data_IF_138158982296
#
_entry.id   IF_138158982296
#
_cell.length_a   1.000
_cell.length_b   1.000
_cell.length_c   1.000
_cell.angle_alpha   90.00
_cell.angle_beta   90.00
_cell.angle_gamma   90.00
#
_symmetry.space_group_name_H-M   'P 1'
#
loop_
_entity.id
_entity.type
_entity.pdbx_description
1 polymer ?
#
# COMPACT_ATOMS: atom_id res chain seq x y z
N UNK A 1 36.53 -15.50 64.31
CA UNK A 1 37.64 -16.10 63.64
C UNK A 1 37.67 -15.38 62.16
N UNK A 2 38.52 -14.26 61.60
CA UNK A 2 39.43 -14.10 62.34
C UNK A 2 39.46 -12.40 62.28
N UNK A 3 40.62 -11.92 62.79
CA UNK A 3 41.11 -10.75 63.56
C UNK A 3 41.92 -9.79 62.88
N UNK A 4 42.29 -8.94 62.42
CA UNK A 4 43.59 -7.90 62.55
C UNK A 4 43.12 -6.16 62.10
N UNK A 5 43.31 -5.29 63.15
CA UNK A 5 43.42 -4.27 62.84
C UNK A 5 44.65 -3.99 61.81
N UNK A 6 43.77 -2.17 61.37
CA UNK A 6 45.23 -1.45 60.58
C UNK A 6 44.88 -0.13 61.55
N UNK A 7 46.01 0.26 62.23
CA UNK A 7 46.03 1.58 63.04
C UNK A 7 46.76 2.84 62.41
N UNK A 8 46.06 3.79 62.19
CA UNK A 8 46.63 5.49 61.76
C UNK A 8 48.52 5.35 62.83
N UNK A 9 48.50 6.87 62.25
CA UNK A 9 48.94 7.64 62.70
C UNK A 9 49.79 9.14 61.56
N UNK A 10 49.52 9.73 61.78
CA UNK A 10 50.00 11.42 61.24
C UNK A 10 51.38 12.18 61.84
N UNK A 11 52.34 12.45 60.79
CA UNK A 11 53.23 13.80 61.66
C UNK A 11 53.18 15.10 60.44
N UNK A 12 52.85 16.29 60.91
CA UNK A 12 53.45 17.55 60.22
C UNK A 12 54.69 18.35 61.11
N UNK A 13 55.51 18.58 60.50
CA UNK A 13 56.05 20.39 61.17
C UNK A 13 56.79 20.90 59.47
N UNK A 14 57.21 22.46 59.81
CA UNK A 14 57.43 23.39 58.62
C UNK A 14 58.42 24.72 59.06
N UNK A 15 58.75 25.44 58.00
CA UNK A 15 59.82 26.32 58.52
C UNK A 15 61.72 26.64 58.46
N UNK A 16 61.74 27.41 58.07
CA UNK A 16 62.32 28.55 57.23
C UNK A 16 62.79 28.58 56.15
N UNK A 17 63.25 29.55 55.03
CA UNK A 17 62.90 30.95 54.67
C UNK A 17 63.93 31.87 54.30
N UNK A 18 64.30 33.08 52.92
CA UNK A 18 65.07 34.05 53.15
C UNK A 18 65.23 33.81 51.83
N UNK A 19 66.35 35.05 51.12
CA UNK A 19 65.37 36.26 50.31
C UNK A 19 66.34 36.69 48.80
N UNK A 20 66.04 37.05 48.44
CA UNK A 20 66.34 38.47 47.21
C UNK A 20 67.62 38.08 46.47
N UNK A 21 66.58 39.22 45.28
CA UNK A 21 67.41 39.72 43.68
C UNK A 21 67.93 39.09 43.23
N UNK A 22 68.16 38.84 41.81
CA UNK A 22 68.94 39.84 40.87
C UNK A 22 68.45 40.82 39.60
N UNK A 23 68.53 41.64 39.07
CA UNK A 23 67.65 42.02 37.58
C UNK A 23 68.74 42.18 36.26
N UNK A 24 68.42 41.73 35.23
CA UNK A 24 68.80 41.92 33.85
C UNK A 24 67.20 41.83 32.83
N UNK A 25 67.25 42.57 32.06
CA UNK A 25 66.41 42.68 30.88
C UNK A 25 66.60 42.30 29.72
N UNK A 26 66.04 41.88 29.09
CA UNK A 26 65.81 41.76 27.76
C UNK A 26 64.27 41.76 26.85
N UNK A 27 64.22 42.78 25.71
CA UNK A 27 62.80 43.14 25.28
C UNK A 27 62.02 41.52 24.67
N UNK A 28 60.87 41.76 24.68
CA UNK A 28 59.68 40.31 24.58
C UNK A 28 59.96 40.02 22.77
N UNK A 29 60.31 38.76 22.46
CA UNK A 29 59.92 38.53 21.38
C UNK A 29 58.49 37.43 21.27
N UNK A 30 58.07 37.71 21.80
CA UNK A 30 56.87 36.63 21.99
C UNK A 30 55.45 37.35 21.35
N UNK A 31 55.44 38.79 20.98
CA UNK A 31 54.00 39.41 20.43
C UNK A 31 53.99 38.97 19.35
N UNK A 32 54.57 38.99 18.29
CA UNK A 32 54.61 38.87 16.44
C UNK A 32 54.50 37.46 16.29
N UNK A 33 54.61 36.04 16.70
CA UNK A 33 54.12 34.94 16.87
C UNK A 33 52.64 34.86 17.28
N UNK A 34 52.37 35.32 18.23
CA UNK A 34 51.15 35.27 18.53
C UNK A 34 50.16 35.70 17.61
N UNK A 35 50.42 36.94 16.64
CA UNK A 35 49.72 37.84 16.17
C UNK A 35 49.50 36.90 14.84
N UNK A 36 50.71 36.30 14.02
CA UNK A 36 50.33 35.43 12.79
C UNK A 36 49.76 34.35 13.28
N UNK A 37 49.37 33.29 14.19
CA UNK A 37 49.02 32.41 14.30
C UNK A 37 47.44 32.86 14.69
N UNK A 38 47.11 33.80 15.17
CA UNK A 38 45.72 34.05 15.13
C UNK A 38 45.10 35.01 13.70
N UNK A 39 45.69 34.84 12.83
CA UNK A 39 45.73 35.50 11.54
C UNK A 39 45.57 34.42 10.65
N UNK A 40 46.02 33.53 10.75
CA UNK A 40 46.22 31.77 10.28
C UNK A 40 45.03 31.13 10.83
N UNK A 41 44.24 31.07 11.95
CA UNK A 41 43.51 30.67 12.09
C UNK A 41 42.28 31.63 11.79
N UNK A 42 41.87 33.14 11.36
CA UNK A 42 40.62 33.53 10.99
C UNK A 42 40.60 33.14 9.17
N UNK A 43 41.73 33.17 8.80
CA UNK A 43 42.08 32.61 7.30
C UNK A 43 41.13 31.16 7.63
N UNK A 44 41.46 30.08 7.74
CA UNK A 44 41.38 28.83 8.03
C UNK A 44 39.37 28.92 8.33
N UNK A 45 39.01 29.79 9.36
CA UNK A 45 37.72 29.74 9.84
C UNK A 45 36.94 30.38 8.62
N UNK A 46 36.94 31.17 7.98
CA UNK A 46 36.57 32.13 6.73
C UNK A 46 36.70 31.09 5.32
N UNK A 47 38.13 30.27 5.03
CA UNK A 47 37.95 29.15 4.17
C UNK A 47 37.15 27.96 4.17
N UNK A 48 36.44 28.15 5.46
CA UNK A 48 35.75 26.84 6.14
C UNK A 48 34.32 27.36 5.50
N UNK A 49 34.05 28.32 6.02
CA UNK A 49 32.78 29.04 5.93
C UNK A 49 32.37 29.35 4.33
N UNK A 50 33.56 29.74 3.39
CA UNK A 50 33.38 29.95 1.96
C UNK A 50 33.52 28.25 1.48
N UNK A 51 33.89 27.40 2.04
CA UNK A 51 33.55 25.80 1.47
C UNK A 51 32.18 25.24 1.74
N UNK A 52 31.57 26.16 2.64
CA UNK A 52 30.26 25.24 3.73
C UNK A 52 29.47 25.99 2.83
N UNK A 53 29.15 27.08 2.47
CA UNK A 53 28.51 28.11 1.56
C UNK A 53 28.79 27.75 0.37
N UNK A 54 29.52 27.31 -0.38
CA UNK A 54 29.44 26.95 -1.48
C UNK A 54 28.79 25.57 -1.79
N UNK A 55 29.43 24.46 -0.61
CA UNK A 55 28.69 22.82 -0.63
C UNK A 55 27.02 23.00 -0.61
N UNK A 56 26.82 24.10 0.41
CA UNK A 56 25.36 23.97 0.67
C UNK A 56 24.76 24.74 -0.43
N UNK A 57 25.32 25.49 -1.03
CA UNK A 57 24.83 26.39 -2.64
C UNK A 57 24.47 24.93 -4.01
N UNK A 58 25.53 24.61 -3.72
CA UNK A 58 25.50 23.28 -4.96
C UNK A 58 24.56 21.92 -4.17
N UNK A 59 24.29 21.53 -3.03
CA UNK A 59 23.40 20.91 -2.92
C UNK A 59 21.71 21.24 -3.27
N UNK A 60 21.56 22.61 -3.32
CA UNK A 60 20.43 23.30 -3.64
C UNK A 60 19.90 23.70 -4.97
N UNK A 61 20.65 23.14 -6.01
CA UNK A 61 20.65 23.54 -7.68
C UNK A 61 20.46 22.64 -8.86
N UNK A 62 20.60 21.30 -7.87
CA UNK A 62 20.20 20.13 -8.71
C UNK A 62 19.36 19.38 -8.64
N UNK A 63 18.29 18.84 -9.89
CA UNK A 63 17.06 17.95 -9.22
C UNK A 63 17.78 16.56 -9.88
N UNK A 64 16.70 15.86 -8.77
CA UNK A 64 16.76 14.54 -9.31
C UNK A 64 17.25 13.40 -8.98
N UNK A 65 17.19 12.09 -7.76
CA UNK A 65 17.77 11.59 -7.07
C UNK A 65 19.02 11.38 -5.85
N UNK A 66 18.99 10.37 -4.86
CA UNK A 66 19.03 10.32 -3.31
C UNK A 66 18.24 10.76 -2.37
N UNK A 67 17.46 10.46 -1.77
CA UNK A 67 16.90 10.67 -0.46
C UNK A 67 16.81 9.65 0.54
N UNK A 68 17.71 8.94 1.22
CA UNK A 68 17.36 8.64 2.68
C UNK A 68 19.20 8.61 3.68
N UNK A 69 18.04 9.00 4.79
CA UNK A 69 18.97 9.67 6.14
C UNK A 69 19.35 10.23 6.65
N UNK A 70 18.90 11.57 7.37
CA UNK A 70 19.07 12.14 8.67
C UNK A 70 17.59 13.37 9.09
N UNK A 71 17.75 13.10 9.99
CA UNK A 71 16.57 14.12 10.22
C UNK A 71 16.92 15.67 11.08
N UNK A 72 16.30 16.69 10.63
CA UNK A 72 16.08 17.67 11.15
C UNK A 72 14.99 18.35 10.28
N UNK A 73 13.76 18.12 11.12
CA UNK A 73 12.42 18.88 10.52
C UNK A 73 11.98 19.86 11.09
N UNK A 74 12.44 20.90 10.94
CA UNK A 74 12.00 21.85 11.22
C UNK A 74 10.17 22.05 10.54
N UNK A 75 9.12 22.15 11.55
CA UNK A 75 7.54 22.02 11.30
C UNK A 75 7.08 23.08 10.80
N UNK A 76 7.41 22.99 9.29
CA UNK A 76 6.25 24.05 8.09
C UNK A 76 5.08 23.50 8.17
N UNK A 77 4.29 24.17 8.78
CA UNK A 77 2.91 23.71 8.65
C UNK A 77 1.96 23.77 7.28
N UNK A 78 2.50 22.60 6.70
CA UNK A 78 2.03 22.56 5.28
C UNK A 78 0.43 22.07 5.39
N UNK A 79 -0.21 22.92 5.44
CA UNK A 79 -2.09 22.33 5.59
C UNK A 79 -2.68 21.70 4.21
N UNK A 80 -1.90 20.23 3.99
CA UNK A 80 -1.69 19.22 2.49
C UNK A 80 -3.68 19.28 2.79
N UNK A 81 -4.39 18.98 1.71
CA UNK A 81 -5.67 18.87 1.87
C UNK A 81 -5.28 17.18 2.20
N UNK A 82 -5.70 17.16 3.69
CA UNK A 82 -5.97 15.41 4.30
C UNK A 82 -7.10 14.74 3.62
N UNK A 83 -6.86 13.49 2.86
CA UNK A 83 -7.42 13.06 2.43
C UNK A 83 -8.89 12.29 2.94
N UNK A 84 -10.14 12.96 2.50
CA UNK A 84 -11.56 12.71 3.40
C UNK A 84 -11.53 11.63 3.31
N UNK A 85 -11.80 11.30 4.54
CA UNK A 85 -12.34 9.69 5.06
C UNK A 85 -13.35 9.26 4.82
N UNK A 86 -13.57 7.84 4.01
CA UNK A 86 -14.46 7.08 2.86
C UNK A 86 -16.05 7.48 3.28
N UNK A 87 -16.43 7.48 2.59
CA UNK A 87 -18.78 7.19 3.71
C UNK A 87 -18.92 6.60 4.00
N UNK A 88 -19.44 7.05 5.62
CA UNK A 88 -19.99 5.98 6.35
C UNK A 88 -21.58 6.38 6.33
N UNK A 89 -21.83 5.53 7.41
CA UNK A 89 -23.14 5.17 7.74
C UNK A 89 -23.60 4.54 9.63
N UNK A 90 -24.09 4.67 10.07
CA UNK A 90 -24.76 3.91 10.89
C UNK A 90 -25.47 3.25 10.74
N UNK A 91 -24.78 1.72 11.89
CA UNK A 91 -26.23 0.63 11.82
C UNK A 91 -25.80 0.34 13.58
N UNK A 92 -27.52 0.50 14.08
CA UNK A 92 -27.71 0.41 15.26
C UNK A 92 -26.45 1.27 16.24
N UNK A 93 -26.27 2.39 16.10
CA UNK A 93 -25.46 3.22 16.44
C UNK A 93 -24.04 2.94 16.58
N UNK A 94 -24.15 1.84 15.61
CA UNK A 94 -21.88 1.82 14.99
C UNK A 94 -21.95 2.39 13.64
N UNK A 95 -20.86 2.79 13.65
CA UNK A 95 -20.09 3.45 12.34
C UNK A 95 -19.42 2.22 11.49
N UNK A 96 -20.39 2.33 10.26
CA UNK A 96 -20.40 1.31 8.81
C UNK A 96 -20.00 1.94 7.74
N UNK A 97 -19.14 1.05 6.93
CA UNK A 97 -18.69 1.89 5.46
C UNK A 97 -20.31 2.02 4.99
N UNK A 98 -20.34 3.24 4.09
CA UNK A 98 -21.62 3.17 3.15
C UNK A 98 -21.02 2.71 1.91
N UNK A 99 -21.27 0.77 1.75
CA UNK A 99 -20.77 0.60 0.26
C UNK A 99 -21.86 0.91 -0.82
N UNK A 100 -23.00 1.90 -0.86
CA UNK A 100 -23.50 2.01 -2.21
C UNK A 100 -22.96 3.76 -2.46
N UNK A 101 -21.86 3.40 -1.44
CA UNK A 101 -21.05 5.22 -1.71
C UNK A 101 -19.71 5.32 -2.09
N UNK A 102 -19.06 4.46 -2.30
CA UNK A 102 -17.74 3.80 -1.85
C UNK A 102 -17.46 3.28 -3.30
N UNK A 103 -16.73 3.35 -4.20
CA UNK A 103 -16.19 3.21 -4.93
C UNK A 103 -14.35 3.00 -5.19
N UNK A 104 -14.28 2.11 -6.28
CA UNK A 104 -12.45 2.23 -6.42
C UNK A 104 -11.39 3.44 -6.66
N UNK A 105 -12.43 4.29 -7.66
CA UNK A 105 -11.99 5.83 -7.89
C UNK A 105 -12.09 6.64 -6.70
N UNK A 106 -12.93 6.81 -5.99
CA UNK A 106 -13.33 7.43 -4.64
C UNK A 106 -12.11 6.97 -3.58
N UNK A 107 -11.43 5.74 -3.59
CA UNK A 107 -10.36 5.36 -2.53
C UNK A 107 -9.41 5.75 -3.31
N UNK A 108 -8.65 6.33 -2.29
CA UNK A 108 -7.39 7.47 -2.61
C UNK A 108 -6.38 7.33 -1.46
N UNK A 109 -4.75 6.89 -2.13
CA UNK A 109 -3.87 6.82 -0.85
C UNK A 109 -3.71 8.25 -0.63
N UNK A 110 -3.23 8.10 0.80
CA UNK A 110 -3.04 9.11 1.52
C UNK A 110 -1.16 9.17 1.58
N UNK A 111 -0.76 8.62 0.94
CA UNK A 111 0.89 8.28 0.80
C UNK A 111 1.38 7.69 -0.46
N UNK A 112 2.79 8.04 -1.01
CA UNK A 112 3.27 7.38 -2.30
C UNK A 112 3.68 6.24 -1.72
N UNK A 113 4.28 4.97 -2.22
CA UNK A 113 4.73 3.80 -2.63
C UNK A 113 5.04 2.93 -3.57
N UNK A 114 5.75 2.20 -3.59
CA UNK A 114 6.35 1.20 -4.61
C UNK A 114 6.48 -0.71 -4.17
N UNK A 115 6.09 -0.96 -4.49
CA UNK A 115 6.72 -2.38 -4.87
C UNK A 115 7.26 -3.03 -6.22
N UNK A 116 8.35 -3.80 -6.60
CA UNK A 116 9.27 -4.38 -7.73
C UNK A 116 8.24 -5.62 -7.11
N UNK A 117 8.14 -7.02 -7.91
CA UNK A 117 7.97 -8.04 -8.39
C UNK A 117 9.05 -8.65 -8.40
N UNK A 118 9.45 -9.80 -7.97
CA UNK A 118 10.07 -10.61 -8.31
C UNK A 118 10.03 -11.06 -10.00
N UNK A 119 11.32 -11.26 -10.24
CA UNK A 119 11.42 -11.63 -11.45
C UNK A 119 10.75 -13.08 -12.17
N UNK A 120 9.57 -13.36 -12.17
CA UNK A 120 8.41 -14.34 -12.44
C UNK A 120 8.24 -14.22 -14.10
N UNK A 121 8.81 -15.11 -14.58
CA UNK A 121 7.80 -15.16 -16.15
C UNK A 121 6.30 -15.15 -16.38
N UNK A 122 5.27 -14.33 -16.01
CA UNK A 122 4.12 -14.57 -16.10
C UNK A 122 3.68 -13.11 -17.08
N UNK A 123 2.61 -13.63 -18.09
CA UNK A 123 2.30 -12.78 -19.04
C UNK A 123 1.65 -11.84 -18.93
N UNK A 124 2.07 -10.34 -18.99
CA UNK A 124 0.83 -9.45 -18.29
C UNK A 124 1.20 -8.54 -16.94
N UNK A 125 2.20 -9.41 -16.29
CA UNK A 125 2.57 -9.12 -15.09
C UNK A 125 3.52 -7.99 -14.92
N UNK A 126 3.27 -6.59 -14.14
CA UNK A 126 3.97 -5.89 -14.22
C UNK A 126 5.22 -5.60 -13.46
N UNK A 127 6.57 -5.53 -13.55
CA UNK A 127 7.77 -5.66 -12.76
C UNK A 127 7.97 -4.64 -11.81
N UNK A 128 7.32 -3.38 -12.02
CA UNK A 128 7.14 -2.52 -10.59
C UNK A 128 5.52 -2.15 -10.83
N UNK A 129 4.83 -1.92 -9.59
CA UNK A 129 3.40 -1.14 -9.27
C UNK A 129 3.90 0.06 -8.40
N UNK A 130 3.30 1.38 -8.84
CA UNK A 130 4.25 2.40 -7.83
C UNK A 130 2.80 3.53 -7.74
N UNK A 131 2.27 4.18 -6.50
CA UNK A 131 1.33 4.60 -6.01
C UNK A 131 1.62 6.03 -5.94
N UNK A 132 0.79 6.93 -5.68
CA UNK A 132 1.18 8.26 -5.08
C UNK A 132 -0.08 8.82 -4.43
N UNK A 133 0.62 10.08 -3.60
CA UNK A 133 -0.68 10.56 -2.99
C UNK A 133 -1.92 11.28 -3.86
N UNK A 134 -3.03 10.93 -3.18
CA UNK A 134 -4.10 11.35 -3.97
C UNK A 134 -4.42 10.09 -5.14
N UNK A 135 -3.78 9.46 -5.51
CA UNK A 135 -4.22 8.56 -6.79
C UNK A 135 -5.23 7.54 -6.26
N UNK A 136 -6.25 6.94 -7.36
CA UNK A 136 -6.98 6.42 -7.20
C UNK A 136 -6.74 4.61 -7.10
N UNK A 137 -7.41 3.75 -6.05
CA UNK A 137 -7.20 2.33 -5.97
C UNK A 137 -7.53 2.16 -6.85
N UNK A 138 -8.58 2.19 -8.33
CA UNK A 138 -8.49 1.70 -9.56
C UNK A 138 -7.31 1.64 -10.68
N UNK A 139 -6.54 2.91 -10.23
CA UNK A 139 -5.55 2.80 -11.03
C UNK A 139 -4.14 2.48 -11.26
N UNK A 140 -4.17 1.67 -9.83
CA UNK A 140 -3.13 0.73 -9.08
C UNK A 140 -3.50 -0.69 -9.08
N UNK A 141 -4.69 -1.10 -8.69
CA UNK A 141 -4.73 -2.37 -8.54
C UNK A 141 -5.29 -3.22 -9.30
N UNK A 142 -4.82 -4.53 -9.64
CA UNK A 142 -5.69 -5.59 -10.72
C UNK A 142 -6.25 -6.73 -10.01
N UNK A 143 -7.23 -6.39 -10.83
CA UNK A 143 -8.58 -7.61 -10.76
C UNK A 143 -8.11 -8.54 -9.98
N UNK A 144 -7.15 -9.02 -10.17
CA UNK A 144 -6.52 -10.15 -9.94
C UNK A 144 -6.04 -10.53 -8.44
N UNK A 145 -5.64 -8.83 -7.41
CA UNK A 145 -5.70 -8.50 -6.05
C UNK A 145 -6.63 -8.56 -5.60
N UNK A 146 -7.79 -9.11 -5.88
CA UNK A 146 -9.31 -9.20 -5.58
C UNK A 146 -9.94 -10.44 -5.66
N UNK A 147 -9.71 -10.74 -6.10
CA UNK A 147 -9.43 -13.01 -6.80
C UNK A 147 -9.90 -13.73 -5.20
N UNK A 148 -8.97 -13.41 -4.30
CA UNK A 148 -8.72 -13.97 -3.08
C UNK A 148 -9.92 -13.59 -1.93
N UNK A 149 -11.09 -12.79 -2.26
CA UNK A 149 -11.48 -11.93 -1.63
C UNK A 149 -13.01 -12.14 -1.71
N UNK A 150 -14.13 -11.27 -0.93
CA UNK A 150 -15.41 -11.64 -0.94
C UNK A 150 -16.26 -10.92 -1.83
N UNK A 151 -15.71 -9.88 -2.67
CA UNK A 151 -16.36 -9.11 -3.85
C UNK A 151 -16.62 -10.18 -4.89
N UNK A 152 -16.09 -10.68 -5.43
CA UNK A 152 -15.99 -11.63 -6.57
C UNK A 152 -16.44 -10.83 -7.96
N UNK A 153 -15.22 -9.55 -7.72
CA UNK A 153 -15.63 -8.50 -9.33
C UNK A 153 -15.77 -9.80 -10.47
N UNK A 154 -14.66 -10.59 -10.69
CA UNK A 154 -14.58 -11.61 -11.71
C UNK A 154 -15.91 -12.01 -12.32
N UNK A 155 -16.50 -12.22 -11.63
CA UNK A 155 -18.33 -12.35 -12.22
C UNK A 155 -18.95 -11.62 -12.61
N UNK A 156 -18.65 -10.39 -12.58
CA UNK A 156 -19.30 -8.68 -13.61
C UNK A 156 -19.08 -9.19 -14.73
N UNK A 157 -20.15 -9.33 -15.34
CA UNK A 157 -20.00 -8.60 -17.27
C UNK A 157 -20.07 -6.95 -17.49
N UNK A 158 -19.43 -7.06 -18.59
CA UNK A 158 -19.62 -5.55 -19.24
C UNK A 158 -20.86 -4.62 -19.38
N UNK A 159 -21.76 -5.75 -19.56
CA UNK A 159 -23.38 -5.61 -19.23
C UNK A 159 -23.88 -5.34 -17.76
N UNK A 160 -23.88 -6.32 -16.91
CA UNK A 160 -23.94 -5.69 -15.76
C UNK A 160 -23.50 -4.29 -15.28
N UNK A 161 -22.34 -4.11 -15.34
CA UNK A 161 -21.87 -2.93 -15.28
C UNK A 161 -22.16 -1.79 -15.77
N UNK A 162 -22.64 -1.64 -16.94
CA UNK A 162 -23.39 -0.79 -17.69
C UNK A 162 -24.61 -0.42 -17.65
N UNK A 163 -25.26 -1.66 -16.85
CA UNK A 163 -26.61 -1.41 -16.30
C UNK A 163 -26.92 -0.58 -15.26
N UNK A 164 -25.11 -0.61 -14.14
CA UNK A 164 -24.95 -0.08 -12.42
C UNK A 164 -24.91 1.21 -12.87
N UNK A 165 -23.78 1.57 -13.76
CA UNK A 165 -22.78 2.86 -14.11
C UNK A 165 -23.98 3.78 -15.11
N UNK A 166 -24.68 3.29 -16.16
CA UNK A 166 -25.47 3.73 -17.20
C UNK A 166 -24.50 4.02 -18.43
N UNK A 167 -23.17 3.11 -18.43
CA UNK A 167 -22.32 3.75 -19.87
C UNK A 167 -22.48 2.98 -20.86
N UNK A 168 -22.43 3.30 -22.05
CA UNK A 168 -23.15 3.04 -22.93
C UNK A 168 -22.14 2.07 -24.39
N UNK A 169 -22.29 0.63 -24.16
CA UNK A 169 -21.19 -0.14 -24.43
C UNK A 169 -21.31 0.22 -25.80
N UNK A 170 -22.21 0.74 -26.74
CA UNK A 170 -21.68 0.56 -28.18
C UNK A 170 -21.27 2.13 -28.31
N UNK A 171 -20.44 2.99 -27.95
CA UNK A 171 -19.78 4.14 -27.72
C UNK A 171 -18.46 3.67 -27.27
N UNK A 172 -18.50 2.46 -26.72
CA UNK A 172 -16.80 2.35 -26.21
C UNK A 172 -16.39 1.57 -27.07
N UNK A 173 -15.04 1.34 -27.72
CA UNK A 173 -14.15 0.84 -28.66
C UNK A 173 -13.35 -0.43 -27.82
N UNK A 174 -12.35 -1.06 -28.46
CA UNK A 174 -12.13 -2.45 -28.00
C UNK A 174 -10.97 -1.98 -27.31
N UNK A 175 -9.49 -1.21 -27.68
CA UNK A 175 -9.03 -0.47 -27.05
C UNK A 175 -9.05 0.25 -25.58
N UNK A 176 -10.53 0.16 -25.58
CA UNK A 176 -10.75 0.98 -23.81
C UNK A 176 -11.28 -0.38 -23.16
N UNK A 177 -10.90 -1.75 -23.50
CA UNK A 177 -10.98 -2.94 -22.79
C UNK A 177 -9.92 -3.54 -22.95
N UNK A 178 -8.45 -3.08 -22.08
CA UNK A 178 -6.95 -3.71 -22.49
C UNK A 178 -7.19 -5.23 -22.53
N UNK A 179 -8.52 -5.70 -21.63
CA UNK A 179 -8.75 -7.58 -21.75
C UNK A 179 -8.89 -7.74 -23.17
N UNK A 180 -8.86 -7.49 -24.53
CA UNK A 180 -8.98 -7.72 -25.98
C UNK A 180 -7.40 -8.18 -26.42
N UNK A 181 -6.68 -6.86 -25.72
CA UNK A 181 -5.79 -6.58 -26.06
C UNK A 181 -4.45 -7.86 -26.36
N UNK A 182 -4.77 -8.50 -25.57
CA UNK A 182 -4.58 -9.66 -25.23
C UNK A 182 -4.94 -11.40 -25.64
N UNK A 183 -6.42 -11.34 -26.30
CA UNK A 183 -6.90 -12.51 -26.46
C UNK A 183 -6.76 -12.89 -27.57
N UNK A 184 -6.05 -14.36 -27.76
CA UNK A 184 -6.22 -14.91 -29.02
C UNK A 184 -7.95 -15.49 -29.70
N UNK A 185 -7.78 -15.81 -31.03
CA UNK A 185 -9.49 -16.15 -31.35
C UNK A 185 -9.93 -16.93 -30.63
N UNK A 186 -9.08 -18.03 -29.82
CA UNK A 186 -9.10 -18.99 -29.66
C UNK A 186 -9.26 -18.94 -28.30
N UNK A 187 -9.32 -17.75 -27.30
CA UNK A 187 -9.54 -17.37 -26.11
C UNK A 187 -10.94 -16.55 -26.10
N UNK A 188 -11.42 -16.08 -26.95
CA UNK A 188 -12.46 -15.23 -27.07
C UNK A 188 -13.58 -16.46 -27.53
N UNK A 189 -13.12 -17.54 -28.46
CA UNK A 189 -14.42 -19.00 -28.36
C UNK A 189 -14.87 -19.35 -26.69
N UNK A 190 -13.65 -19.34 -25.93
CA UNK A 190 -13.86 -20.24 -24.62
C UNK A 190 -14.77 -18.91 -23.86
N UNK A 191 -14.27 -17.74 -23.63
CA UNK A 191 -15.43 -17.06 -22.92
C UNK A 191 -16.74 -16.47 -23.62
N UNK A 192 -16.62 -16.43 -24.70
CA UNK A 192 -18.02 -16.45 -25.57
C UNK A 192 -18.45 -17.36 -26.43
N UNK A 193 -19.10 -18.71 -25.97
CA UNK A 193 -19.03 -20.04 -26.63
C UNK A 193 -19.93 -20.19 -28.22
N UNK A 194 -20.67 -18.68 -28.58
CA UNK A 194 -21.46 -18.72 -29.35
C UNK A 194 -20.33 -18.06 -30.49
N UNK A 195 -19.48 -17.32 -30.51
CA UNK A 195 -18.83 -16.69 -31.22
C UNK A 195 -18.15 -17.71 -32.55
N UNK A 196 -17.54 -19.16 -31.94
CA UNK A 196 -17.64 -19.67 -32.68
C UNK A 196 -18.71 -20.11 -34.09
N UNK A 197 -19.88 -20.12 -33.77
CA UNK A 197 -21.01 -20.66 -34.33
C UNK A 197 -21.27 -19.00 -35.48
N UNK A 198 -20.55 -17.95 -35.68
CA UNK A 198 -20.48 -16.64 -36.26
C UNK A 198 -19.75 -17.09 -37.71
N UNK A 199 -20.60 -16.27 -38.50
CA UNK A 199 -19.38 -15.97 -39.71
C UNK A 199 -18.49 -14.95 -39.43
N UNK A 200 -17.40 -15.35 -40.15
CA UNK A 200 -16.30 -14.31 -40.02
C UNK A 200 -16.23 -12.82 -40.27
N UNK A 201 -17.38 -12.63 -41.79
CA UNK A 201 -17.53 -11.51 -41.76
C UNK A 201 -18.85 -10.90 -41.28
N UNK A 202 -19.38 -11.29 -40.38
CA UNK A 202 -20.29 -10.48 -38.98
C UNK A 202 -19.44 -10.43 -37.96
N UNK A 203 -18.03 -10.79 -38.10
CA UNK A 203 -16.85 -10.09 -36.51
C UNK A 203 -15.90 -9.57 -37.44
N UNK A 204 -16.22 -8.31 -37.28
CA UNK A 204 -15.00 -7.14 -38.63
C UNK A 204 -13.57 -7.55 -37.83
N UNK A 205 -13.15 -7.23 -36.28
CA UNK A 205 -12.25 -7.14 -35.69
C UNK A 205 -11.64 -8.41 -35.85
N UNK A 206 -12.54 -9.81 -35.95
CA UNK A 206 -11.88 -10.85 -35.77
C UNK A 206 -11.24 -11.42 -37.95
N UNK A 207 -11.78 -10.73 -38.38
CA UNK A 207 -12.11 -11.06 -40.09
C UNK A 207 -10.83 -9.91 -40.65
N UNK A 208 -10.55 -9.00 -39.42
CA UNK A 208 -9.41 -7.82 -40.46
C UNK A 208 -8.12 -8.84 -39.33
N UNK A 209 -8.19 -9.24 -38.43
CA UNK A 209 -6.90 -10.36 -37.83
C UNK A 209 -6.45 -11.56 -38.78
N UNK A 210 -7.58 -11.99 -39.36
CA UNK A 210 -7.43 -12.83 -40.27
C UNK A 210 -6.58 -12.05 -41.74
N UNK A 211 -7.03 -11.44 -42.00
CA UNK A 211 -6.56 -11.15 -43.13
C UNK A 211 -4.88 -10.16 -42.69
N UNK A 212 -5.20 -9.53 -41.54
CA UNK A 212 -3.40 -9.29 -41.12
C UNK A 212 -2.42 -10.15 -40.80
N UNK A 213 -3.41 -11.68 -40.42
CA UNK A 213 -2.20 -12.78 -39.87
C UNK A 213 -1.80 -13.57 -41.35
N UNK A 214 -2.86 -13.43 -42.01
CA UNK A 214 -2.56 -14.14 -42.99
C UNK A 214 -2.58 -13.97 -44.60
N UNK A 215 -2.63 -12.66 -45.02
CA UNK A 215 -2.64 -12.21 -45.63
C UNK A 215 -4.11 -12.29 -47.04
N UNK A 216 -4.94 -13.24 -46.38
CA UNK A 216 -6.20 -14.20 -46.72
C UNK A 216 -7.51 -13.04 -46.38
N UNK A 217 -8.64 -13.01 -47.20
CA UNK A 217 -9.77 -13.24 -47.08
C UNK A 217 -10.85 -14.04 -46.69
N UNK A 218 -11.59 -14.42 -45.40
CA UNK A 218 -12.17 -15.25 -45.15
C UNK A 218 -13.66 -14.77 -45.57
N UNK A 219 -14.60 -15.85 -46.53
CA UNK A 219 -15.92 -15.28 -46.88
C UNK A 219 -16.59 -16.99 -46.39
N UNK A 220 -18.07 -17.23 -45.95
CA UNK A 220 -18.84 -17.92 -46.16
C UNK A 220 -18.41 -18.74 -44.97
N UNK A 221 -17.29 -18.71 -44.15
CA UNK A 221 -17.11 -19.82 -42.80
C UNK A 221 -16.93 -19.46 -41.47
N UNK A 222 -17.62 -20.11 -40.31
CA UNK A 222 -17.34 -19.43 -39.24
C UNK A 222 -16.14 -19.41 -38.38
N UNK A 223 -15.98 -18.83 -37.53
CA UNK A 223 -14.66 -18.34 -36.98
C UNK A 223 -14.39 -19.63 -36.33
N UNK A 224 -14.76 -20.75 -36.28
CA UNK A 224 -14.64 -22.12 -35.48
C UNK A 224 -13.52 -22.99 -36.70
N UNK A 225 -14.08 -22.70 -38.01
CA UNK A 225 -13.75 -22.92 -39.42
C UNK A 225 -12.84 -22.17 -39.72
N UNK A 226 -12.53 -21.22 -39.32
CA UNK A 226 -11.25 -20.33 -39.59
C UNK A 226 -10.03 -20.79 -39.03
N UNK A 227 -10.38 -20.76 -37.75
CA UNK A 227 -9.06 -20.98 -36.62
C UNK A 227 -8.56 -22.24 -37.27
N UNK A 228 -9.98 -23.40 -37.86
CA UNK A 228 -8.94 -25.03 -38.19
C UNK A 228 -8.48 -24.52 -39.09
N UNK A 229 -8.78 -23.83 -40.15
CA UNK A 229 -8.23 -23.72 -41.70
C UNK A 229 -6.83 -22.84 -40.91
N UNK A 230 -6.47 -22.13 -40.27
CA UNK A 230 -5.47 -20.94 -40.41
C UNK A 230 -4.95 -21.11 -38.95
N UNK A 231 -3.74 -22.70 -38.82
CA UNK A 231 -3.06 -22.74 -37.31
C UNK A 231 -2.13 -21.28 -36.65
N UNK A 232 -2.18 -20.80 -37.52
CA UNK A 232 -0.70 -19.62 -37.26
C UNK A 232 -2.36 -18.74 -36.09
N UNK A 233 -3.23 -18.10 -36.38
CA UNK A 233 -4.33 -17.75 -35.36
C UNK A 233 -4.35 -18.10 -33.93
N UNK A 234 -3.54 -19.63 -33.83
CA UNK A 234 -3.82 -19.98 -32.44
C UNK A 234 -2.91 -18.84 -31.56
N UNK A 235 -1.91 -18.24 -31.86
CA UNK A 235 -1.00 -17.42 -30.91
C UNK A 235 -1.00 -16.04 -31.43
N UNK A 236 -1.98 -15.83 -32.56
CA UNK A 236 -2.36 -14.31 -32.60
C UNK A 236 -3.31 -13.61 -31.85
N UNK A 237 -2.59 -12.56 -31.07
CA UNK A 237 -3.54 -11.87 -29.97
C UNK A 237 -4.12 -10.88 -30.63
N UNK A 238 -4.94 -10.32 -30.79
CA UNK A 238 -6.40 -9.36 -30.94
C UNK A 238 -5.54 -7.83 -31.03
N UNK A 239 -4.64 -7.35 -29.91
CA UNK A 239 -3.71 -6.18 -30.14
C UNK A 239 -2.97 -6.28 -30.88
N UNK A 240 -2.93 -7.08 -32.20
CA UNK A 240 -2.18 -6.90 -33.44
C UNK A 240 -2.62 -6.07 -34.45
N UNK A 241 -4.04 -5.61 -34.19
CA UNK A 241 -4.77 -4.86 -35.61
C UNK A 241 -4.90 -3.86 -34.30
N UNK A 242 -5.60 -2.51 -34.92
CA UNK A 242 -5.80 -1.19 -34.19
C UNK A 242 -6.87 -1.44 -33.45
N UNK A 243 -7.16 -1.93 -32.80
CA UNK A 243 -8.62 -1.83 -31.87
C UNK A 243 -9.31 -0.50 -31.88
N UNK A 244 -8.64 0.30 -31.73
CA UNK A 244 -9.75 1.54 -31.53
C UNK A 244 -10.11 1.94 -32.72
N UNK A 245 -10.55 1.00 -33.96
CA UNK A 245 -11.27 1.19 -35.34
C UNK A 245 -12.60 -0.13 -35.20
N UNK A 246 -12.84 -0.65 -33.86
CA UNK A 246 -14.01 -1.71 -33.74
C UNK A 246 -14.85 -1.17 -32.59
N UNK A 247 -15.65 -0.86 -32.04
CA UNK A 247 -16.32 -0.98 -31.18
C UNK A 247 -16.32 -2.44 -30.34
N UNK A 248 -16.83 -1.90 -29.05
CA UNK A 248 -16.57 -3.14 -28.37
C UNK A 248 -18.05 -3.89 -28.74
N UNK A 249 -19.44 -3.75 -29.02
CA UNK A 249 -20.22 -4.36 -29.38
C UNK A 249 -19.85 -5.34 -30.78
N UNK A 250 -18.94 -4.89 -31.67
CA UNK A 250 -18.82 -5.63 -32.93
C UNK A 250 -17.80 -6.91 -32.81
N UNK A 251 -17.65 -7.55 -31.41
CA UNK A 251 -17.62 -9.06 -31.24
C UNK A 251 -18.90 -9.27 -30.39
N UNK A 252 -19.87 -10.17 -31.11
CA UNK A 252 -21.57 -10.54 -30.94
C UNK A 252 -21.02 -11.06 -29.31
N UNK A 253 -21.59 -10.91 -28.30
CA UNK A 253 -21.86 -10.99 -27.50
C UNK A 253 -20.34 -11.27 -26.16
N UNK A 254 -19.69 -10.22 -26.27
CA UNK A 254 -18.19 -10.07 -25.44
C UNK A 254 -18.96 -9.22 -24.07
N UNK A 255 -19.85 -8.69 -24.35
CA UNK A 255 -20.70 -8.32 -22.99
C UNK A 255 -21.04 -8.58 -22.11
N UNK A 256 -21.52 -9.74 -22.37
CA UNK A 256 -22.37 -10.89 -21.56
C UNK A 256 -21.41 -11.90 -21.13
N UNK A 257 -20.03 -12.15 -21.53
CA UNK A 257 -18.92 -12.77 -20.78
C UNK A 257 -18.69 -12.49 -19.37
N UNK A 258 -19.07 -12.89 -17.92
CA UNK A 258 -17.62 -12.66 -17.16
C UNK A 258 -16.24 -12.34 -17.44
N UNK A 259 -15.75 -11.33 -16.51
CA UNK A 259 -14.45 -10.91 -16.46
C UNK A 259 -13.41 -11.68 -16.38
N UNK A 260 -13.42 -13.20 -15.40
CA UNK A 260 -12.64 -14.05 -15.28
C UNK A 260 -12.69 -15.42 -16.18
N UNK A 261 -13.80 -15.15 -17.50
CA UNK A 261 -13.62 -15.90 -18.48
C UNK A 261 -12.48 -15.47 -19.41
N UNK A 262 -12.11 -14.02 -19.49
CA UNK A 262 -10.80 -13.62 -20.31
C UNK A 262 -9.85 -14.19 -20.13
N UNK A 263 -8.58 -14.17 -21.18
CA UNK A 263 -7.35 -15.08 -20.81
C UNK A 263 -6.72 -14.21 -19.91
N UNK A 264 -5.93 -14.21 -18.90
CA UNK A 264 -4.69 -13.25 -18.26
C UNK A 264 -5.63 -12.05 -17.54
N UNK A 265 -7.06 -12.03 -17.06
CA UNK A 265 -8.19 -11.17 -16.78
C UNK A 265 -7.58 -11.00 -15.35
N UNK A 266 -6.83 -11.55 -13.90
CA UNK A 266 -5.69 -11.17 -13.15
C UNK A 266 -5.04 -10.34 -13.52
N UNK A 267 -4.20 -9.83 -14.30
CA UNK A 267 -3.44 -8.82 -14.68
C UNK A 267 -3.68 -7.31 -15.36
N UNK A 268 -5.16 -7.39 -15.64
CA UNK A 268 -5.95 -6.10 -15.94
C UNK A 268 -6.26 -5.22 -14.73
N UNK A 269 -6.04 -3.53 -14.88
CA UNK A 269 -5.66 -2.62 -13.87
C UNK A 269 -7.25 -2.32 -13.79
N UNK A 270 -8.12 -1.68 -12.63
CA UNK A 270 -9.32 -1.97 -12.65
C UNK A 270 -10.08 -0.98 -13.58
N UNK A 271 -9.36 0.21 -13.84
CA UNK A 271 -9.93 1.39 -14.09
C UNK A 271 -9.70 1.17 -15.80
N UNK A 272 -9.22 0.11 -16.28
CA UNK A 272 -9.09 -0.67 -17.45
C UNK A 272 -10.36 -1.68 -18.06
N UNK A 273 -10.94 -2.02 -17.33
CA UNK A 273 -12.52 -2.08 -17.11
C UNK A 273 -13.56 -1.38 -17.36
N UNK A 274 -13.93 -1.28 -18.85
CA UNK A 274 -15.34 0.18 -18.89
C UNK A 274 -15.96 0.19 -18.06
N UNK A 275 -15.91 1.27 -16.95
CA UNK A 275 -17.21 1.72 -16.03
C UNK A 275 -16.67 1.27 -14.66
N UNK A 276 -16.13 -0.01 -14.58
CA UNK A 276 -15.78 -0.80 -12.99
C UNK A 276 -15.35 0.20 -12.20
N UNK A 277 -14.17 1.06 -12.12
CA UNK A 277 -13.87 1.99 -11.30
C UNK A 277 -15.30 2.83 -10.49
N UNK A 278 -16.33 2.35 -11.45
CA UNK A 278 -17.37 3.69 -10.76
C UNK A 278 -19.04 2.51 -10.33
N UNK A 279 -18.43 1.08 -10.18
CA UNK A 279 -19.61 0.54 -9.45
C UNK A 279 -19.10 0.71 -7.70
N UNK A 280 -20.52 0.81 -7.40
CA UNK A 280 -20.50 0.99 -5.61
C UNK A 280 -20.54 -0.62 -5.15
N UNK A 281 -19.38 -0.39 -4.19
CA UNK A 281 -19.35 -2.06 -3.70
C UNK A 281 -20.42 -2.24 -3.05
N UNK A 282 -21.68 -1.80 -2.95
CA UNK A 282 -22.98 -2.45 -2.40
C UNK A 282 -23.22 -3.38 -3.87
N UNK A 283 -22.98 -3.15 -5.14
CA UNK A 283 -23.71 -3.93 -6.48
C UNK A 283 -22.78 -4.84 -7.03
N UNK A 284 -21.58 -5.43 -6.14
CA UNK A 284 -20.75 -6.76 -6.06
C UNK A 284 -21.02 -7.71 -6.01
N UNK A 285 -20.80 -9.06 -6.84
CA UNK A 285 -21.51 -9.98 -6.56
C UNK A 285 -21.89 -10.63 -5.05
N UNK A 286 -20.83 -10.10 -4.12
CA UNK A 286 -20.10 -10.15 -2.76
C UNK A 286 -19.95 -8.90 -2.17
N UNK A 287 -20.62 -8.68 -1.41
CA UNK A 287 -20.59 -7.32 -0.23
C UNK A 287 -19.50 -7.39 0.76
N UNK A 288 -18.82 -7.12 1.37
CA UNK A 288 -18.33 -7.14 2.93
C UNK A 288 -19.21 -6.83 3.73
N UNK A 289 -19.57 -8.33 4.00
CA UNK A 289 -20.75 -7.83 5.73
C UNK A 289 -19.63 -7.28 6.77
N UNK A 290 -20.04 -6.67 7.39
CA UNK A 290 -19.20 -5.85 8.94
C UNK A 290 -19.19 -7.47 9.56
N UNK A 291 -18.03 -7.94 10.36
CA UNK A 291 -18.28 -8.84 11.21
C UNK A 291 -18.41 -8.23 12.24
N UNK A 292 -20.06 -8.09 13.26
CA UNK A 292 -20.47 -7.69 14.46
C UNK A 292 -20.28 -8.76 15.70
N UNK A 293 -19.38 -10.09 15.35
CA UNK A 293 -19.37 -10.98 16.51
C UNK A 293 -18.71 -10.29 17.64
N UNK A 294 -17.97 -9.08 17.16
CA UNK A 294 -17.05 -8.72 18.36
C UNK A 294 -16.86 -7.21 18.15
N UNK A 295 -17.66 -6.34 19.06
CA UNK A 295 -17.66 -4.67 18.90
C UNK A 295 -17.35 -4.41 20.54
N UNK A 296 -16.50 -3.29 20.27
CA UNK A 296 -15.50 -2.79 21.41
C UNK A 296 -16.31 -1.42 21.48
N UNK A 297 -15.59 -0.61 22.40
CA UNK A 297 -15.27 1.04 22.44
C UNK A 297 -14.12 1.18 22.61
N UNK A 298 -13.77 2.22 21.75
CA UNK A 298 -12.34 3.13 22.02
C UNK A 298 -12.47 3.43 23.39
N UNK A 299 -11.33 3.63 24.46
CA UNK A 299 -11.51 3.92 25.78
C UNK A 299 -10.04 5.22 25.85
N UNK A 300 -8.96 4.88 25.61
CA UNK A 300 -7.96 5.36 25.54
C UNK A 300 -7.09 5.22 24.32
N UNK A 301 -7.20 6.43 23.57
CA UNK A 301 -5.26 6.37 22.39
C UNK A 301 -4.35 6.88 23.09
N UNK A 302 -3.26 6.13 22.76
CA UNK A 302 -1.84 6.00 23.58
C UNK A 302 -0.85 6.31 22.42
N UNK A 303 -0.14 7.15 22.73
CA UNK A 303 1.35 7.64 21.59
C UNK A 303 2.26 5.93 21.92
N UNK A 304 2.88 6.40 20.48
CA UNK A 304 4.01 5.90 20.81
C UNK A 304 5.54 5.88 22.13
N UNK A 305 5.14 6.64 22.84
CA UNK A 305 5.70 6.68 24.18
C UNK A 305 5.52 5.42 25.24
N UNK A 306 4.93 4.75 24.69
CA UNK A 306 3.85 3.26 25.30
C UNK A 306 4.90 2.39 25.06
N UNK A 307 5.08 1.27 25.84
CA UNK A 307 6.17 0.12 25.99
C UNK A 307 5.57 -0.97 26.26
N UNK A 308 6.11 -2.55 26.27
CA UNK A 308 5.69 -3.52 26.70
C UNK A 308 4.34 -3.88 26.80
N UNK A 309 3.37 -3.95 25.59
CA UNK A 309 2.02 -4.06 25.93
C UNK A 309 1.74 -5.40 25.04
N UNK A 310 1.57 -6.37 25.90
CA UNK A 310 0.86 -7.85 25.93
C UNK A 310 -0.27 -8.03 25.41
N UNK A 311 -1.21 -6.99 25.80
CA UNK A 311 -3.32 -7.45 25.68
C UNK A 311 -3.41 -6.83 24.26
N UNK A 312 -2.35 -7.27 23.41
CA UNK A 312 -2.94 -7.02 22.06
C UNK A 312 -3.61 -7.90 21.16
N UNK A 313 -4.60 -7.22 20.45
CA UNK A 313 -5.86 -7.82 19.22
C UNK A 313 -5.60 -7.34 18.11
N UNK A 314 -4.12 -7.61 18.09
CA UNK A 314 -3.83 -6.61 16.57
C UNK A 314 -2.69 -7.92 15.71
N UNK A 315 -2.50 -8.25 14.72
CA UNK A 315 -1.69 -8.50 14.48
C UNK A 315 -2.05 -9.08 12.68
N UNK A 316 -1.49 -10.23 12.14
CA UNK A 316 -1.89 -10.65 10.77
C UNK A 316 -2.38 -12.37 11.02
N UNK A 317 -2.78 -12.90 9.70
CA UNK A 317 -3.08 -14.15 9.70
C UNK A 317 -2.04 -15.24 9.64
N UNK A 318 -1.08 -14.51 9.17
CA UNK A 318 0.60 -15.05 9.40
C UNK A 318 1.04 -15.38 10.70
N UNK A 319 0.96 -14.32 11.39
CA UNK A 319 1.69 -14.50 13.11
C UNK A 319 -0.01 -14.64 14.40
N UNK A 320 -0.91 -14.66 13.50
CA UNK A 320 -2.20 -14.86 14.92
C UNK A 320 -2.41 -13.12 14.77
N UNK A 321 -3.91 -12.88 15.39
CA UNK A 321 -3.93 -11.39 16.21
C UNK A 321 -3.76 -10.88 17.62
N UNK A 322 -2.50 -11.43 18.25
CA UNK A 322 -2.14 -11.26 19.32
C UNK A 322 -0.68 -10.87 19.67
N UNK A 323 -0.20 -10.33 18.72
CA UNK A 323 1.11 -10.07 18.56
C UNK A 323 1.27 -8.85 19.65
N UNK A 324 1.89 -9.40 20.88
CA UNK A 324 2.75 -7.95 21.57
C UNK A 324 3.32 -7.23 21.25
N UNK A 325 3.36 -5.67 21.38
CA UNK A 325 3.92 -5.00 21.37
C UNK A 325 5.27 -4.89 22.57
N UNK A 326 6.81 -4.84 22.09
CA UNK A 326 7.67 -4.24 23.20
C UNK A 326 8.20 -2.73 23.21
N UNK A 327 8.40 -2.28 22.38
CA UNK A 327 8.30 -0.77 22.16
C UNK A 327 7.62 0.47 20.68
N UNK A 328 7.74 2.06 20.80
CA UNK A 328 6.96 2.20 19.95
C UNK A 328 5.44 1.96 20.00
N UNK A 329 4.92 1.58 21.30
CA UNK A 329 4.03 0.77 21.11
C UNK A 329 2.29 1.96 21.30
N UNK A 330 2.18 2.65 20.19
CA UNK A 330 1.23 3.80 19.98
C UNK A 330 -0.35 2.51 19.90
N UNK A 331 -0.80 3.03 20.22
CA UNK A 331 -2.36 1.99 19.93
C UNK A 331 -3.74 2.90 20.73
N UNK A 332 -4.79 1.83 20.21
CA UNK A 332 -5.88 2.25 21.72
C UNK A 332 -6.39 0.98 22.22
N UNK A 333 -6.71 1.10 23.70
CA UNK A 333 -7.50 0.78 24.61
C UNK A 333 -8.90 0.62 24.10
N UNK A 334 -9.32 -0.87 24.40
CA UNK A 334 -10.98 -0.71 24.41
C UNK A 334 -11.63 -1.43 25.52
N UNK A 335 -13.02 -0.73 25.64
CA UNK A 335 -13.58 -0.78 26.87
C UNK A 335 -14.80 -2.17 26.33
N UNK A 336 -15.99 -1.93 26.74
CA UNK A 336 -17.36 -2.43 26.83
C UNK A 336 -17.60 -3.67 27.55
N UNK A 337 -16.76 -4.74 27.51
CA UNK A 337 -16.76 -6.03 28.18
C UNK A 337 -15.51 -6.52 29.39
N UNK A 338 -15.72 -7.06 30.87
CA UNK A 338 -14.89 -6.99 31.32
C UNK A 338 -13.53 -7.98 30.74
N UNK A 339 -13.84 -8.91 29.51
CA UNK A 339 -12.98 -9.45 29.15
C UNK A 339 -12.32 -8.49 27.77
N UNK A 340 -12.79 -7.29 27.25
CA UNK A 340 -12.17 -6.43 26.52
C UNK A 340 -11.65 -5.32 26.75
N UNK A 341 -12.23 -4.86 28.57
CA UNK A 341 -11.53 -3.53 28.98
C UNK A 341 -9.89 -3.99 29.13
N UNK A 342 -8.97 -2.56 28.58
CA UNK A 342 -8.02 -2.85 28.54
C UNK A 342 -7.11 -3.90 27.35
N UNK A 343 -7.89 -4.35 26.09
CA UNK A 343 -7.95 -4.74 25.49
C UNK A 343 -6.98 -3.90 24.40
N UNK A 344 -6.03 -3.98 23.51
CA UNK A 344 -5.03 -3.09 23.06
C UNK A 344 -5.13 -3.43 21.89
N UNK A 345 -5.22 -2.33 20.41
CA UNK A 345 -5.18 -2.31 19.13
C UNK A 345 -3.99 -1.91 19.20
N UNK A 346 -2.83 -2.55 18.70
CA UNK A 346 -1.67 -1.54 18.31
C UNK A 346 -1.90 -0.77 16.80
N UNK A 347 -1.08 0.68 16.76
CA UNK A 347 -0.95 1.06 15.94
C UNK A 347 0.10 0.22 14.07
N UNK A 348 -0.71 0.35 13.14
CA UNK A 348 0.12 0.03 12.07
C UNK A 348 1.09 0.57 11.48
N UNK A 349 1.16 2.04 11.86
CA UNK A 349 2.43 2.87 11.72
C UNK A 349 3.34 2.66 12.49
N UNK A 350 3.41 2.26 13.49
CA UNK A 350 4.60 1.81 14.30
C UNK A 350 4.85 0.17 14.50
N UNK A 351 4.14 -0.76 14.64
CA UNK A 351 4.31 -2.15 14.31
C UNK A 351 4.03 -2.91 13.08
N UNK A 352 4.84 -3.83 12.79
CA UNK A 352 5.01 -4.51 11.44
C UNK A 352 4.86 -5.82 11.76
N UNK A 353 4.24 -6.71 11.51
CA UNK A 353 3.88 -8.13 11.60
C UNK A 353 4.42 -9.24 10.20
N UNK A 354 4.75 -10.29 10.51
CA UNK A 354 4.92 -11.33 9.44
C UNK A 354 3.70 -11.42 8.73
N UNK A 355 3.16 -11.25 7.24
CA UNK A 355 2.47 -11.42 6.29
C UNK A 355 2.34 -12.13 5.29
N UNK A 356 1.30 -12.56 4.26
CA UNK A 356 1.46 -13.15 2.99
C UNK A 356 1.91 -14.51 3.28
N UNK A 357 2.17 -14.99 1.78
CA UNK A 357 2.41 -16.76 1.76
C UNK A 357 2.81 -16.87 0.70
N UNK A 358 3.56 -17.97 0.03
CA UNK A 358 3.67 -18.51 -1.42
C UNK A 358 4.73 -17.31 -1.81
N UNK A 359 5.40 -16.85 -2.99
CA UNK A 359 6.27 -16.32 -3.41
C UNK A 359 5.82 -15.08 -3.46
N UNK A 360 5.16 -14.14 -4.12
CA UNK A 360 4.52 -12.92 -3.25
C UNK A 360 4.61 -12.96 -1.75
N UNK A 361 4.49 -13.34 -0.93
CA UNK A 361 4.85 -13.59 0.56
C UNK A 361 6.08 -13.09 0.78
N UNK A 362 7.03 -12.78 0.05
CA UNK A 362 8.43 -11.74 0.42
C UNK A 362 8.31 -10.41 -0.20
N UNK A 363 7.31 -9.60 -0.64
CA UNK A 363 7.36 -8.75 -0.86
C UNK A 363 6.97 -8.06 0.00
N UNK A 364 7.57 -6.50 0.36
CA UNK A 364 7.68 -5.45 1.60
C UNK A 364 8.32 -6.44 3.09
N UNK A 365 9.65 -7.52 2.41
CA UNK A 365 10.45 -7.90 3.71
C UNK A 365 9.23 -8.63 4.28
N UNK A 366 8.13 -9.15 3.34
CA UNK A 366 7.35 -9.87 4.52
C UNK A 366 6.64 -9.68 5.19
N UNK A 367 6.32 -8.72 5.35
CA UNK A 367 5.73 -7.60 6.59
C UNK A 367 4.39 -6.67 6.05
N UNK A 368 4.23 -6.74 7.16
CA UNK A 368 2.42 -5.79 6.70
C UNK A 368 2.12 -4.71 8.18
N UNK A 369 1.94 -3.88 8.17
CA UNK A 369 1.18 -2.94 9.13
C UNK A 369 0.43 -4.28 10.06
N UNK A 370 0.38 -4.06 11.57
CA UNK A 370 -0.75 -4.77 12.61
C UNK A 370 -1.89 -4.19 12.26
N UNK A 371 -3.05 -5.24 12.39
CA UNK A 371 -3.98 -4.64 12.35
C UNK A 371 -4.99 -5.65 12.64
N UNK A 372 -6.65 -5.52 11.75
CA UNK A 372 -7.53 -6.53 11.80
C UNK A 372 -8.35 -6.57 10.54
N UNK A 373 -9.43 -7.27 10.03
CA UNK A 373 -10.32 -7.64 9.26
C UNK A 373 -11.80 -7.61 9.39
N UNK A 374 -12.39 -6.58 9.73
CA UNK A 374 -13.51 -6.71 10.34
C UNK A 374 -14.30 -6.50 9.02
N UNK A 375 -13.52 -6.06 7.94
CA UNK A 375 -14.92 -6.16 6.90
C UNK A 375 -14.22 -7.30 5.53
N UNK A 376 -14.05 -8.51 6.09
CA UNK A 376 -13.75 -9.36 5.27
C UNK A 376 -12.42 -9.45 4.64
N UNK A 377 -11.42 -10.06 3.74
CA UNK A 377 -10.16 -10.18 3.35
C UNK A 377 -9.97 -9.32 2.28
N UNK A 378 -10.79 -8.72 1.83
CA UNK A 378 -10.17 -7.74 0.61
C UNK A 378 -9.11 -6.54 1.37
N UNK A 379 -9.14 -6.35 2.25
CA UNK A 379 -8.28 -5.21 2.70
C UNK A 379 -8.07 -5.30 4.54
N UNK A 380 -7.22 -5.20 5.29
CA UNK A 380 -6.69 -4.84 6.35
C UNK A 380 -7.03 -3.43 6.74
N UNK A 381 -8.10 -3.34 7.90
CA UNK A 381 -7.68 -2.07 8.90
C UNK A 381 -6.86 -1.83 10.10
N UNK A 382 -6.07 -0.79 10.26
CA UNK A 382 -5.08 -0.53 10.62
C UNK A 382 -5.08 0.84 11.45
N UNK A 383 -5.25 1.04 13.13
CA UNK A 383 -4.93 2.48 13.53
C UNK A 383 -3.50 2.99 13.03
N UNK A 384 -3.77 4.11 12.46
CA UNK A 384 -3.09 5.15 11.94
C UNK A 384 -2.39 6.08 12.70
N UNK A 385 -3.27 7.41 12.46
CA UNK A 385 -2.78 8.18 13.51
C UNK A 385 -3.19 8.40 14.85
N UNK A 386 -3.07 8.84 15.54
CA UNK A 386 -3.13 8.99 17.15
C UNK A 386 -3.23 10.10 17.85
N UNK A 387 -4.14 10.75 18.53
CA UNK A 387 -4.45 12.21 19.14
C UNK A 387 -5.11 11.96 20.41
N UNK A 388 -4.05 11.87 21.09
CA UNK A 388 -4.17 11.95 22.72
C UNK A 388 -4.63 13.26 23.23
N UNK A 389 -4.57 14.56 22.57
CA UNK A 389 -4.67 15.62 23.21
C UNK A 389 -6.59 15.99 22.67
N UNK A 390 -7.15 15.21 21.68
CA UNK A 390 -8.77 15.58 22.00
C UNK A 390 -9.56 13.79 21.64
N UNK A 391 -8.90 13.09 22.44
CA UNK A 391 -9.04 11.29 22.19
C UNK A 391 -9.83 10.64 21.19
N UNK A 392 -8.84 11.22 19.89
CA UNK A 392 -9.11 10.51 18.49
C UNK A 392 -7.99 9.75 17.82
N UNK A 393 -8.19 8.99 16.98
CA UNK A 393 -7.77 8.48 16.22
C UNK A 393 -7.94 7.93 15.00
N UNK A 394 -6.90 7.74 13.70
CA UNK A 394 -7.85 7.22 12.69
C UNK A 394 -6.97 6.45 12.08
N UNK A 395 -8.32 5.71 11.19
CA UNK A 395 -8.16 4.20 10.54
C UNK A 395 -7.51 4.10 8.98
N UNK A 396 -6.68 3.28 8.61
CA UNK A 396 -6.26 3.33 6.93
C UNK A 396 -6.26 1.44 6.40
N UNK A 397 -6.81 1.99 5.26
CA UNK A 397 -6.73 0.09 4.50
C UNK A 397 -5.54 0.12 3.60
N UNK A 398 -4.95 -0.75 4.11
CA UNK A 398 -4.09 -1.99 3.54
C UNK A 398 -4.68 -2.59 2.12
N UNK A 399 -4.22 -3.03 1.30
CA UNK A 399 -4.38 -4.08 0.55
C UNK A 399 -3.04 -4.63 0.01
N UNK A 400 -3.45 -6.30 -0.27
CA UNK A 400 -2.10 -7.15 -0.59
C UNK A 400 -2.72 -7.37 -2.08
N UNK A 401 -1.37 -7.61 -2.81
CA UNK A 401 -1.50 -8.72 -3.99
C UNK A 401 -1.54 -9.96 -4.32
N UNK A 402 -2.24 -10.37 -5.66
CA UNK A 402 -2.96 -11.70 -5.16
C UNK A 402 -2.54 -12.02 -6.90
N UNK A 403 -1.97 -13.21 -7.11
CA UNK A 403 -2.26 -14.55 -7.79
C UNK A 403 -2.27 -15.74 -7.88
N UNK A 404 -3.23 -16.40 -7.37
CA UNK A 404 -3.85 -17.42 -7.59
C UNK A 404 -3.90 -18.05 -9.14
N UNK A 405 -4.17 -19.43 -9.24
CA UNK A 405 -4.55 -20.14 -10.21
C UNK A 405 -3.42 -20.96 -10.72
N UNK A 406 -2.96 -21.04 -11.73
CA UNK A 406 -1.82 -21.82 -12.13
C UNK A 406 -0.82 -20.99 -13.11
N UNK A 407 0.50 -20.97 -12.79
CA UNK A 407 1.27 -21.33 -11.78
C UNK A 407 0.15 -20.43 -10.13
N UNK A 408 0.62 -21.31 -9.26
CA UNK A 408 0.09 -19.54 -8.00
C UNK A 408 1.10 -19.25 -7.08
N UNK A 409 0.87 -18.19 -7.07
CA UNK A 409 1.98 -16.87 -6.48
C UNK A 409 1.93 -17.31 -5.12
N UNK A 410 0.99 -17.10 -4.63
CA UNK A 410 0.61 -16.69 -3.61
C UNK A 410 -0.21 -15.50 -2.98
N UNK A 411 -0.27 -15.14 -2.09
CA UNK A 411 -0.79 -13.58 -1.80
C UNK A 411 0.68 -12.85 -0.86
N UNK A 412 0.66 -11.48 -1.32
CA UNK A 412 1.52 -10.61 -0.43
C UNK A 412 1.34 -10.25 1.29
N UNK A 413 2.17 -9.55 2.00
CA UNK A 413 1.55 -8.72 3.18
C UNK A 413 0.25 -7.56 2.32
N UNK A 414 -0.47 -7.61 3.65
CA UNK A 414 -1.18 -6.08 3.31
C UNK A 414 -0.48 -5.18 3.49
N UNK A 415 0.16 -4.32 2.13
CA UNK A 415 0.78 -3.36 2.66
C UNK A 415 0.89 -1.72 1.39
N UNK A 416 -0.04 -2.33 0.52
CA UNK A 416 -0.20 -1.43 -0.90
C UNK A 416 -1.56 -0.55 0.07
N UNK A 417 -1.10 0.47 0.02
CA UNK A 417 -1.82 1.85 0.58
C UNK A 417 -1.06 2.66 1.81
N UNK A 418 -1.29 4.22 2.32
CA UNK A 418 -2.87 3.47 3.63
C UNK A 418 -3.41 4.56 2.43
N UNK A 419 -5.01 3.63 2.38
CA UNK A 419 -6.12 4.57 2.21
C UNK A 419 -7.06 4.80 3.32
N UNK A 420 -7.69 6.15 3.79
CA UNK A 420 -7.98 6.81 4.92
C UNK A 420 -9.32 6.15 4.66
N UNK A 421 -9.58 5.56 5.95
CA UNK A 421 -11.06 4.89 6.36
C UNK A 421 -12.05 5.72 7.04
N UNK A 422 -12.08 5.32 8.56
CA UNK A 422 -12.77 5.86 9.39
C UNK A 422 -11.82 7.19 10.46
N UNK A 423 -12.36 7.96 11.18
CA UNK A 423 -11.81 8.70 12.50
C UNK A 423 -12.98 8.27 13.45
N UNK A 424 -12.12 7.50 14.67
CA UNK A 424 -12.99 7.63 15.77
C UNK A 424 -12.47 8.50 16.84
N UNK A 425 -13.47 8.20 18.06
CA UNK A 425 -13.05 9.13 18.82
C UNK A 425 -13.44 8.20 20.31
N UNK A 426 -12.72 8.16 21.38
CA UNK A 426 -13.31 8.01 23.02
C UNK A 426 -14.47 7.27 22.93
N UNK A 427 -15.00 6.27 23.56
CA UNK A 427 -16.43 5.94 23.68
C UNK A 427 -17.35 5.62 22.43
N UNK A 428 -16.61 6.28 20.95
CA UNK A 428 -16.98 5.73 20.13
C UNK A 428 -17.43 3.86 19.82
N UNK A 429 -17.99 3.32 19.54
CA UNK A 429 -17.97 1.99 19.28
C UNK A 429 -17.32 1.46 17.92
N UNK A 430 -16.82 0.33 18.31
CA UNK A 430 -15.84 0.05 16.72
C UNK A 430 -15.30 -1.70 16.35
N UNK A 431 -15.46 -1.66 15.45
CA UNK A 431 -16.17 -3.30 14.99
C UNK A 431 -14.46 -3.78 14.97
N UNK A 432 -14.83 -4.86 15.65
CA UNK A 432 -12.76 -5.75 15.75
C UNK A 432 -12.92 -6.69 14.88
N UNK A 433 -14.18 -7.44 14.52
CA UNK A 433 -14.25 -9.17 13.85
C UNK A 433 -13.90 -10.00 14.44
N UNK A 434 -13.89 -10.81 13.99
CA UNK A 434 -13.41 -12.65 14.46
C UNK A 434 -12.41 -12.55 13.41
N UNK A 435 -11.90 -13.79 14.63
CA UNK A 435 -11.62 -14.48 15.88
C UNK A 435 -11.30 -12.91 16.98
N UNK A 436 -11.90 -13.01 17.76
CA UNK A 436 -11.09 -11.58 19.15
C UNK A 436 -11.09 -12.81 20.52
N UNK A 437 -9.73 -13.51 20.22
CA UNK A 437 -9.22 -13.73 21.83
C UNK A 437 -8.47 -12.64 22.46
N UNK A 438 -9.07 -12.28 23.33
CA UNK A 438 -8.13 -11.39 24.46
C UNK A 438 -7.08 -12.18 25.06
N UNK A 439 -6.03 -11.69 24.91
CA UNK A 439 -4.46 -12.62 26.10
C UNK A 439 -4.75 -12.39 27.34
N UNK A 440 -4.73 -13.65 28.31
CA UNK A 440 -5.13 -13.27 29.48
C UNK A 440 -3.23 -13.24 29.97
N UNK A 441 -2.85 -12.91 31.54
CA UNK A 441 -1.59 -12.50 31.55
C UNK A 441 -0.94 -14.17 31.88
N UNK A 442 -0.01 -14.35 31.68
CA UNK A 442 0.95 -15.46 31.53
C UNK A 442 0.70 -16.08 33.35
#
# INVERSE_FOLDING_TARGET
MDINDTQQTSALTIIPANTANDAATQKPRAATNRKAKTDTLKYLMALGLGVGLFLHGLLHSSPSHFGFIVGDQKAVAATLPKASPLPTKLMNGIPIPDWSKITFKNMKFSSPGSVQFPNIKNPGMKELRSWVEGQGLDEVMELGDFEATEFGIENLSLKQISQITGIKLNKITLDKFELTDWQTVGDLMKAIPKLGDQLVENVPPINDLIAAATGSTVTGQTVSDALSSFPELKNVELGSIDLSKYKLTDIPGIENSPIKDFHNWQNNTINNVPGLSNVPFSEFPGVPVPDFSFVGKVDLPLREVEANRWKSISGSYQEGFNVPCTKDCAHIELALSSTLTGAQWMSGKFQKVKGGFGILGKLNGGKEPTGRHPFGKAFKQAVWEINEADGSITTSLFFRICKRGFPDLGCSPYFIGPVPFFTYREMDPIILGAPVKVPTKP
#
